data_IF_095199187086
#
_entry.id   IF_095199187086
#
_cell.length_a   1.000
_cell.length_b   1.000
_cell.length_c   1.000
_cell.angle_alpha   90.00
_cell.angle_beta   90.00
_cell.angle_gamma   90.00
#
_symmetry.space_group_name_H-M   'P 1'
#
loop_
_entity.id
_entity.type
_entity.pdbx_description
1 polymer ?
#
# COMPACT_ATOMS: atom_id res chain seq x y z
N UNK A 1 -5.81 -1.98 23.35
CA UNK A 1 -5.25 -1.27 22.10
C UNK A 1 -4.25 -1.88 21.95
N UNK A 2 -3.33 -1.97 20.91
CA UNK A 2 -1.92 -1.70 20.65
C UNK A 2 -1.36 -0.52 20.80
N UNK A 3 -0.81 -0.02 21.56
CA UNK A 3 -0.15 1.69 21.52
C UNK A 3 1.07 1.02 20.40
N UNK A 4 0.76 1.93 19.35
CA UNK A 4 1.63 1.90 18.33
C UNK A 4 2.50 2.91 18.69
N UNK A 5 4.01 3.01 18.63
CA UNK A 5 5.16 3.46 19.57
C UNK A 5 5.64 4.72 18.33
N UNK A 6 5.36 4.50 17.27
CA UNK A 6 5.67 5.74 16.29
C UNK A 6 4.67 6.56 16.27
N UNK A 7 4.97 8.24 15.58
CA UNK A 7 3.99 9.08 15.34
C UNK A 7 2.91 8.91 14.77
N UNK A 8 1.76 9.38 14.83
CA UNK A 8 0.68 8.84 14.30
C UNK A 8 0.29 9.64 12.73
N UNK A 9 0.26 9.41 11.28
CA UNK A 9 0.39 10.32 10.67
C UNK A 9 -0.98 11.39 10.82
N UNK A 10 -0.87 12.62 10.42
CA UNK A 10 -1.92 13.85 10.38
C UNK A 10 -2.77 13.54 8.91
N UNK A 11 -3.73 13.97 8.87
CA UNK A 11 -4.68 13.87 7.72
C UNK A 11 -4.35 15.34 7.23
N UNK A 12 -3.79 15.54 6.24
CA UNK A 12 -3.35 16.92 5.10
C UNK A 12 -3.88 16.80 4.22
N UNK A 13 -4.81 16.22 3.66
CA UNK A 13 -5.66 16.60 2.90
C UNK A 13 -4.87 16.06 1.51
N UNK A 14 -4.04 15.23 1.34
CA UNK A 14 -2.85 15.18 0.16
C UNK A 14 -3.57 14.11 -0.78
N UNK A 15 -4.41 13.56 0.23
CA UNK A 15 -5.73 12.43 -1.01
C UNK A 15 -7.10 12.96 -1.42
N UNK A 16 -7.37 14.04 -1.05
CA UNK A 16 -9.04 14.92 -0.82
C UNK A 16 -9.49 14.52 -2.35
N UNK A 17 -8.44 14.66 -3.50
CA UNK A 17 -8.92 13.99 -4.56
C UNK A 17 -9.48 12.85 -5.35
N UNK A 18 -9.06 12.27 -4.60
CA UNK A 18 -9.28 10.53 -4.68
C UNK A 18 -10.36 10.10 -4.42
N UNK A 19 -11.31 10.65 -4.96
CA UNK A 19 -13.21 10.57 -4.79
C UNK A 19 -13.57 9.04 -5.59
N UNK A 20 -14.45 8.97 -5.23
CA UNK A 20 -15.39 7.88 -6.41
C UNK A 20 -15.60 8.01 -7.27
N UNK A 21 -15.36 7.09 -8.46
CA UNK A 21 -15.26 7.78 -10.12
C UNK A 21 -13.66 8.10 -10.27
N UNK A 22 -13.16 8.41 -9.95
CA UNK A 22 -11.49 8.29 -10.14
C UNK A 22 -11.08 7.80 -10.95
N UNK A 23 -10.41 7.69 -12.59
CA UNK A 23 -9.80 6.24 -12.97
C UNK A 23 -8.82 6.05 -12.66
N UNK A 24 -8.64 4.70 -12.71
CA UNK A 24 -7.11 4.29 -12.66
C UNK A 24 -6.56 4.41 -13.37
N UNK A 25 -4.77 4.97 -13.63
CA UNK A 25 -3.93 5.02 -14.56
C UNK A 25 -4.02 3.44 -15.33
N UNK A 26 -4.01 3.17 -16.71
CA UNK A 26 -3.20 1.61 -17.32
C UNK A 26 -1.78 1.81 -17.37
N UNK A 27 -1.54 1.64 -16.61
CA UNK A 27 0.02 1.32 -16.51
C UNK A 27 0.24 -0.41 -16.03
N UNK A 28 0.91 -0.92 -17.04
CA UNK A 28 1.54 -2.70 -16.57
C UNK A 28 2.83 -2.04 -15.82
N UNK A 29 2.68 -2.43 -14.11
CA UNK A 29 3.59 -2.51 -13.24
C UNK A 29 4.13 -4.05 -13.00
N UNK A 30 5.19 -3.85 -12.47
CA UNK A 30 5.80 -5.42 -12.38
C UNK A 30 5.38 -5.83 -11.14
N UNK A 31 5.52 -7.39 -10.85
CA UNK A 31 4.87 -7.91 -9.51
C UNK A 31 5.47 -8.43 -8.96
N UNK A 32 5.14 -9.48 -7.51
CA UNK A 32 5.95 -10.26 -7.06
C UNK A 32 5.43 -11.32 -7.52
N UNK A 33 4.37 -11.87 -7.91
CA UNK A 33 3.92 -13.45 -7.99
C UNK A 33 3.74 -13.61 -9.49
N UNK A 34 3.93 -12.64 -10.61
CA UNK A 34 3.84 -12.52 -11.56
C UNK A 34 4.47 -11.69 -12.35
N UNK A 35 4.26 -11.91 -14.27
CA UNK A 35 5.21 -10.34 -14.74
C UNK A 35 5.01 -9.02 -14.63
N UNK A 36 3.83 -8.54 -14.48
CA UNK A 36 3.18 -7.55 -14.98
C UNK A 36 1.93 -7.55 -14.45
N UNK A 37 1.20 -6.31 -14.16
CA UNK A 37 -0.18 -6.22 -13.70
C UNK A 37 -0.77 -4.53 -14.00
N UNK A 38 -1.74 -4.40 -14.36
CA UNK A 38 -2.45 -2.64 -14.66
C UNK A 38 -3.81 -3.12 -13.51
N UNK A 39 -3.82 -1.97 -12.42
CA UNK A 39 -4.63 -1.89 -11.80
C UNK A 39 -6.10 -1.07 -12.89
N UNK A 40 -6.03 -0.76 -13.55
CA UNK A 40 -6.85 0.06 -14.41
C UNK A 40 -7.44 -1.41 -15.23
N UNK A 41 -6.77 -2.40 -15.12
CA UNK A 41 -7.56 -3.68 -15.98
C UNK A 41 -7.82 -4.83 -14.72
N UNK A 42 -8.22 -4.66 -13.58
CA UNK A 42 -8.17 -5.40 -12.40
C UNK A 42 -9.62 -5.32 -12.52
N UNK A 43 -10.28 -6.37 -12.24
CA UNK A 43 -12.00 -7.10 -12.74
C UNK A 43 -12.36 -7.22 -11.08
N UNK A 44 -13.53 -6.40 -10.82
CA UNK A 44 -14.28 -6.75 -9.72
C UNK A 44 -13.44 -5.64 -8.60
N UNK A 45 -14.35 -5.97 -7.42
CA UNK A 45 -13.43 -5.04 -6.31
C UNK A 45 -12.20 -5.54 -5.50
N UNK A 46 -11.33 -4.28 -5.77
CA UNK A 46 -9.78 -5.00 -5.24
C UNK A 46 -9.51 -3.46 -4.48
N UNK A 47 -8.93 -3.93 -3.25
CA UNK A 47 -7.96 -3.45 -2.55
C UNK A 47 -6.27 -2.93 -2.60
N UNK A 48 -5.97 -1.77 -2.76
CA UNK A 48 -4.30 -1.85 -3.16
C UNK A 48 -4.51 -0.73 -1.59
N UNK A 49 -3.22 -1.47 -1.44
CA UNK A 49 -2.94 -0.33 0.13
C UNK A 49 -1.43 -0.05 -0.58
N UNK A 50 -1.15 1.76 -0.32
CA UNK A 50 -0.07 1.96 -0.48
C UNK A 50 0.42 1.79 0.58
N UNK A 51 2.18 1.70 0.19
CA UNK A 51 2.89 1.68 1.21
C UNK A 51 4.67 2.56 1.71
N UNK A 52 5.02 2.99 2.37
CA UNK A 52 5.90 3.95 2.12
C UNK A 52 7.61 2.75 1.91
N UNK A 53 7.35 2.07 2.58
CA UNK A 53 9.07 1.15 2.00
C UNK A 53 8.56 0.35 3.32
N UNK A 54 9.50 -1.07 3.47
CA UNK A 54 10.09 -2.11 4.00
C UNK A 54 11.40 -2.39 4.39
N UNK A 55 11.58 -2.81 5.34
CA UNK A 55 12.72 -2.91 5.46
C UNK A 55 13.47 -4.06 5.55
N UNK A 56 14.39 -4.13 5.75
CA UNK A 56 15.54 -5.34 5.71
C UNK A 56 16.19 -5.63 6.91
N UNK A 57 15.95 -7.18 7.61
CA UNK A 57 16.82 -7.86 8.89
C UNK A 57 17.75 -7.08 8.91
N UNK A 58 18.41 -6.43 10.18
CA UNK A 58 20.01 -6.05 10.12
C UNK A 58 20.11 -4.91 9.43
N UNK A 59 19.61 -3.91 8.24
CA UNK A 59 19.77 -2.95 7.77
C UNK A 59 18.95 -1.72 8.55
N UNK A 60 19.95 -0.27 8.47
CA UNK A 60 19.16 0.64 9.44
C UNK A 60 18.32 1.42 8.56
N UNK A 61 16.85 2.09 8.99
CA UNK A 61 15.94 2.37 8.55
C UNK A 61 16.67 3.41 7.36
N UNK A 62 15.88 4.64 6.71
CA UNK A 62 16.36 5.56 6.02
C UNK A 62 16.72 6.56 7.27
N UNK A 63 17.36 7.32 7.30
CA UNK A 63 17.96 8.56 8.49
C UNK A 63 16.67 9.35 8.42
N UNK A 64 16.20 9.39 9.35
CA UNK A 64 15.00 10.44 10.78
C UNK A 64 13.63 9.61 10.55
N UNK A 65 13.74 8.17 10.23
CA UNK A 65 12.42 7.51 9.68
C UNK A 65 11.66 7.21 10.97
N UNK A 66 11.84 7.06 12.01
CA UNK A 66 11.47 6.81 13.82
C UNK A 66 10.43 8.15 13.92
N UNK A 67 10.71 9.47 13.26
CA UNK A 67 10.12 10.69 13.72
C UNK A 67 9.31 10.94 12.87
N UNK A 68 9.23 10.06 11.53
CA UNK A 68 8.31 10.80 10.63
C UNK A 68 6.74 10.03 10.71
N UNK A 69 6.04 10.88 10.68
CA UNK A 69 4.57 10.42 11.08
C UNK A 69 4.15 9.32 10.08
N UNK A 70 3.58 8.29 10.56
CA UNK A 70 3.02 7.09 9.65
C UNK A 70 4.17 6.50 8.66
N UNK A 71 5.46 6.88 8.25
CA UNK A 71 6.69 6.04 7.78
C UNK A 71 6.43 4.35 8.71
N UNK A 72 6.52 4.17 10.11
CA UNK A 72 6.43 3.06 9.99
C UNK A 72 5.24 2.43 10.06
N UNK A 73 5.33 0.97 9.85
CA UNK A 73 3.73 0.29 9.94
C UNK A 73 3.97 -0.78 8.42
N UNK A 74 4.85 -0.88 7.59
CA UNK A 74 4.40 -1.30 6.05
C UNK A 74 4.25 -2.89 6.40
N UNK A 75 5.50 -3.32 6.97
CA UNK A 75 5.55 -4.73 7.59
C UNK A 75 4.28 -5.03 7.75
N UNK A 76 3.93 -4.67 9.37
CA UNK A 76 2.39 -5.17 10.00
C UNK A 76 1.12 -5.29 9.10
N UNK A 77 1.21 -3.95 8.29
CA UNK A 77 0.49 -3.92 7.59
C UNK A 77 0.06 -4.80 6.31
N UNK A 78 0.86 -5.48 5.79
CA UNK A 78 0.99 -6.39 4.60
C UNK A 78 0.60 -7.39 5.31
N UNK A 79 1.29 -7.96 6.58
CA UNK A 79 0.86 -8.88 7.63
C UNK A 79 -0.27 -9.12 7.73
N UNK A 80 -0.80 -8.38 8.25
CA UNK A 80 -2.21 -7.99 8.86
C UNK A 80 -3.28 -8.00 7.41
N UNK A 81 -3.33 -7.95 6.56
CA UNK A 81 -3.39 -8.58 4.97
C UNK A 81 -3.44 -9.97 4.53
N UNK A 82 -2.43 -10.56 4.83
CA UNK A 82 -1.89 -11.74 4.78
C UNK A 82 -2.72 -12.92 5.64
N UNK A 83 -3.06 -11.88 6.96
CA UNK A 83 -3.35 -12.94 7.88
C UNK A 83 -5.13 -12.78 7.79
N UNK A 84 -6.02 -12.33 7.24
CA UNK A 84 -7.48 -12.14 6.52
C UNK A 84 -7.38 -12.18 5.23
N UNK A 85 -6.48 -12.89 4.14
CA UNK A 85 -6.36 -12.56 2.78
C UNK A 85 -7.75 -13.62 2.39
N UNK A 86 -7.90 -14.65 3.01
CA UNK A 86 -9.29 -15.71 2.65
C UNK A 86 -10.35 -14.90 2.70
N UNK A 87 -10.33 -14.58 4.05
CA UNK A 87 -11.79 -13.71 3.72
C UNK A 87 -12.13 -12.83 2.76
N UNK A 88 -11.21 -12.01 2.48
CA UNK A 88 -11.08 -10.94 0.72
C UNK A 88 -11.62 -12.32 0.10
N UNK A 89 -10.72 -13.01 -0.26
CA UNK A 89 -10.57 -14.02 -1.41
C UNK A 89 -12.45 -14.63 -1.13
N UNK A 90 -12.95 -15.12 -0.33
CA UNK A 90 -14.21 -15.85 -0.08
C UNK A 90 -15.16 -14.74 -0.65
N UNK A 91 -15.04 -13.44 -0.61
CA UNK A 91 -15.99 -11.96 -0.88
C UNK A 91 -15.71 -11.84 -2.62
N UNK A 92 -14.64 -12.58 -2.93
CA UNK A 92 -13.60 -12.35 -4.10
C UNK A 92 -13.24 -10.87 -4.52
N UNK A 93 -12.79 -10.50 -3.57
CA UNK A 93 -12.12 -9.14 -3.15
C UNK A 93 -10.58 -9.52 -3.69
N UNK A 94 -9.76 -8.86 -4.36
CA UNK A 94 -8.19 -8.86 -4.41
C UNK A 94 -7.52 -7.90 -3.55
N UNK A 95 -7.10 -8.13 -3.12
CA UNK A 95 -5.39 -7.29 -2.25
C UNK A 95 -4.33 -7.44 -3.05
N UNK A 96 -4.20 -6.17 -3.56
CA UNK A 96 -2.68 -5.39 -3.88
C UNK A 96 -2.13 -4.68 -3.00
N UNK A 97 -0.66 -4.73 -2.97
CA UNK A 97 0.33 -3.77 -2.35
C UNK A 97 1.23 -3.13 -3.00
N UNK A 98 1.39 -1.85 -3.30
CA UNK A 98 2.15 -0.56 -3.88
C UNK A 98 3.10 0.14 -3.38
N UNK A 99 4.42 0.14 -3.42
CA UNK A 99 5.28 0.99 -3.26
C UNK A 99 6.27 1.18 -4.44
N UNK A 100 6.91 2.75 -4.20
CA UNK A 100 8.14 2.67 -5.09
C UNK A 100 9.55 1.67 -5.07
N UNK A 101 9.45 0.87 -4.46
CA UNK A 101 10.25 -0.12 -4.04
C UNK A 101 10.85 -1.13 -5.26
N UNK A 102 11.63 -1.28 -5.63
CA UNK A 102 11.82 -2.37 -6.63
C UNK A 102 11.72 -3.54 -6.73
N UNK A 103 11.23 -3.92 -7.76
CA UNK A 103 10.35 -5.58 -8.17
C UNK A 103 11.01 -6.56 -7.33
N UNK A 104 12.66 -6.27 -7.19
CA UNK A 104 13.44 -7.57 -6.73
C UNK A 104 13.40 -7.07 -5.00
N UNK A 105 13.55 -6.03 -4.67
CA UNK A 105 13.42 -5.20 -3.06
C UNK A 105 11.70 -6.29 -2.68
N UNK A 106 10.73 -5.89 -3.33
CA UNK A 106 9.42 -6.46 -2.79
C UNK A 106 9.40 -7.45 -2.88
N UNK A 107 10.16 -8.51 -3.77
CA UNK A 107 9.91 -10.19 -4.23
C UNK A 107 10.79 -11.14 -3.08
N UNK A 108 11.96 -9.92 -2.20
CA UNK A 108 12.77 -10.26 -1.08
C UNK A 108 11.73 -10.16 0.18
N UNK A 109 11.11 -9.19 0.13
CA UNK A 109 10.16 -8.69 1.30
C UNK A 109 8.93 -9.97 1.01
N UNK A 110 8.51 -10.17 0.03
CA UNK A 110 7.18 -11.08 -0.29
C UNK A 110 7.60 -12.49 0.41
N UNK A 111 8.77 -13.22 -0.14
CA UNK A 111 8.96 -14.05 0.43
C UNK A 111 9.45 -14.50 1.67
N UNK A 112 10.02 -13.36 2.64
CA UNK A 112 10.78 -13.27 3.62
C UNK A 112 9.17 -13.13 4.31
N UNK A 113 8.38 -12.83 3.54
CA UNK A 113 7.19 -11.81 5.07
C UNK A 113 6.08 -13.31 4.88
N UNK A 114 6.20 -14.33 4.07
CA UNK A 114 5.34 -15.00 3.50
C UNK A 114 4.06 -14.93 2.56
N UNK A 115 4.17 -13.09 1.88
CA UNK A 115 3.15 -12.86 1.16
C UNK A 115 2.31 -13.73 -0.59
N UNK A 116 1.45 -13.93 -0.02
CA UNK A 116 0.94 -14.93 -1.15
C UNK A 116 -0.11 -13.89 -2.05
N UNK A 117 -0.20 -12.70 -1.87
CA UNK A 117 -0.56 -11.71 -2.62
C UNK A 117 0.26 -10.98 -3.35
N UNK A 118 -0.15 -10.24 -4.78
CA UNK A 118 0.84 -9.52 -5.61
C UNK A 118 1.65 -8.24 -4.59
N UNK A 119 2.49 -7.77 -4.97
CA UNK A 119 3.16 -6.81 -4.39
C UNK A 119 3.37 -5.68 -5.88
N UNK A 120 2.84 -4.64 -5.96
CA UNK A 120 3.45 -4.25 -7.10
C UNK A 120 4.36 -2.43 -6.87
N UNK A 121 5.52 -2.79 -8.28
CA UNK A 121 6.73 -2.16 -8.39
C UNK A 121 6.27 -0.09 -8.88
N UNK A 122 6.07 0.61 -8.66
CA UNK A 122 6.12 1.74 -8.87
C UNK A 122 7.60 2.15 -9.13
N UNK A 123 8.86 1.95 -9.12
CA UNK A 123 9.59 2.57 -8.73
C UNK A 123 10.07 3.47 -9.47
N UNK A 124 8.83 3.52 -10.55
CA UNK A 124 8.92 5.14 -11.74
C UNK A 124 8.61 6.21 -11.14
N UNK A 125 7.88 5.96 -10.30
CA UNK A 125 6.12 6.89 -10.24
C UNK A 125 5.26 6.86 -10.75
N UNK A 126 5.11 6.63 -11.80
CA UNK A 126 3.96 6.29 -12.66
C UNK A 126 2.53 6.28 -12.65
N UNK A 127 2.27 5.55 -11.54
CA UNK A 127 1.32 5.76 -10.75
C UNK A 127 1.02 6.73 -9.51
N UNK A 128 2.15 6.77 -8.95
CA UNK A 128 2.00 7.80 -7.76
C UNK A 128 1.59 9.30 -8.83
N UNK A 129 2.69 9.39 -9.78
CA UNK A 129 2.35 10.79 -10.46
C UNK A 129 1.10 11.27 -11.18
N UNK A 130 0.46 9.76 -11.92
CA UNK A 130 -0.68 9.76 -12.60
C UNK A 130 -1.98 10.37 -11.56
N UNK A 131 -1.94 9.45 -10.42
CA UNK A 131 -2.99 10.00 -9.23
C UNK A 131 -2.41 11.21 -8.26
N UNK A 132 -1.23 11.54 -8.54
CA UNK A 132 -0.69 12.25 -7.36
C UNK A 132 -0.91 11.84 -5.89
N UNK A 133 -0.45 10.83 -5.94
CA UNK A 133 -0.21 10.15 -4.36
C UNK A 133 0.32 11.07 -3.25
N UNK A 134 -0.03 11.06 -2.70
CA UNK A 134 1.14 12.16 -1.30
C UNK A 134 1.87 11.59 -1.27
N UNK A 135 3.17 12.18 -0.77
CA UNK A 135 4.37 12.19 -0.79
C UNK A 135 5.19 12.45 0.90
N UNK A 136 6.84 11.97 1.06
CA UNK A 136 7.35 12.61 1.97
C UNK A 136 8.89 12.16 1.38
N UNK A 137 9.58 13.16 2.36
CA UNK A 137 11.06 12.70 1.88
C UNK A 137 11.99 12.29 3.10
N UNK A 138 12.37 10.94 3.23
CA UNK A 138 13.60 10.57 4.26
C UNK A 138 15.33 10.12 3.53
N UNK A 139 16.28 10.81 3.93
CA UNK A 139 17.05 9.97 3.50
C UNK A 139 17.73 10.76 1.91
N UNK A 140 17.52 11.71 1.29
CA UNK A 140 17.37 12.35 0.55
C UNK A 140 16.63 11.32 -0.70
N UNK A 141 15.30 10.52 -0.25
CA UNK A 141 14.86 9.62 -1.34
C UNK A 141 13.30 9.97 -1.03
N UNK A 142 12.77 9.80 -2.00
CA UNK A 142 11.28 10.33 -1.79
C UNK A 142 10.41 8.79 -2.09
N UNK A 143 9.27 9.03 -0.96
CA UNK A 143 8.60 7.97 -0.11
C UNK A 143 6.86 8.24 -0.54
N UNK A 144 5.74 7.50 -0.73
CA UNK A 144 4.48 7.59 -0.75
C UNK A 144 3.89 7.34 0.59
N UNK A 145 2.88 8.48 0.89
CA UNK A 145 2.27 8.24 2.62
C UNK A 145 1.14 6.89 2.08
N UNK A 146 1.08 6.85 3.27
CA UNK A 146 0.25 5.36 3.66
C UNK A 146 -0.88 5.63 3.61
N UNK A 147 -2.05 5.04 2.43
CA UNK A 147 -3.38 4.88 1.64
C UNK A 147 -3.67 4.03 1.38
N UNK A 148 -5.15 3.08 1.39
CA UNK A 148 -5.77 2.39 0.38
C UNK A 148 -7.07 2.83 -0.03
N UNK A 149 -6.89 2.38 -1.39
CA UNK A 149 -7.52 2.97 -2.66
C UNK A 149 -8.29 1.40 -2.76
N UNK A 150 -9.91 1.75 -2.34
CA UNK A 150 -10.96 0.91 -2.89
C UNK A 150 -11.28 0.66 -4.23
N UNK A 151 -11.06 -0.14 -4.69
CA UNK A 151 -11.36 0.53 -6.75
C UNK A 151 -11.89 -0.94 -6.88
N UNK A 152 -12.80 -0.51 -8.02
CA UNK A 152 -13.68 -1.63 -8.81
C UNK A 152 -14.18 -1.06 -10.41
N UNK A 153 -13.35 -2.26 -11.25
CA UNK A 153 -13.54 -2.05 -12.52
C UNK A 153 -12.73 -0.77 -13.19
N UNK A 154 -11.51 -1.12 -12.25
CA UNK A 154 -10.48 0.46 -12.69
C UNK A 154 -10.84 1.70 -12.75
N UNK A 155 -11.74 1.55 -11.30
CA UNK A 155 -12.39 3.17 -10.73
C UNK A 155 -12.07 3.13 -9.54
N UNK A 156 -11.98 4.18 -8.41
CA UNK A 156 -11.62 4.40 -7.29
C UNK A 156 -13.20 4.53 -6.79
N UNK A 157 -13.53 3.38 -5.75
CA UNK A 157 -14.53 3.77 -5.21
C UNK A 157 -14.62 4.45 -3.80
N UNK A 158 -13.59 4.55 -3.02
CA UNK A 158 -13.24 4.74 -2.18
C UNK A 158 -11.70 4.50 -1.35
N UNK A 159 -11.52 5.79 -1.07
CA UNK A 159 -10.02 6.38 -0.22
C UNK A 159 -9.80 6.17 1.49
N UNK A 160 -9.44 5.71 1.98
CA UNK A 160 -9.03 5.75 3.09
C UNK A 160 -7.01 6.65 3.10
N UNK A 161 -7.12 7.72 4.14
CA UNK A 161 -6.06 8.43 4.36
C UNK A 161 -6.65 9.23 5.45
N UNK A 162 -5.85 9.07 6.53
CA UNK A 162 -4.35 8.67 6.28
C UNK A 162 -4.91 7.05 7.24
N UNK A 163 -3.75 6.05 6.82
CA UNK A 163 -4.07 4.92 7.43
C UNK A 163 -3.60 4.81 8.81
N UNK A 164 -3.84 4.47 10.10
CA UNK A 164 -3.68 4.26 11.29
C UNK A 164 -4.98 3.90 12.01
N UNK A 165 -4.50 2.70 12.88
CA UNK A 165 -3.40 1.96 13.04
C UNK A 165 -2.96 0.97 11.52
N UNK A 166 -1.85 0.59 11.21
CA UNK A 166 -1.40 0.24 10.56
C UNK A 166 -1.53 -1.69 10.68
N UNK A 167 -1.21 -2.26 11.37
CA UNK A 167 -1.39 -3.44 11.55
C UNK A 167 -2.99 -4.42 11.92
N UNK A 168 -4.14 -3.31 12.32
CA UNK A 168 -5.27 -3.22 12.47
C UNK A 168 -5.90 -3.32 10.94
N UNK A 169 -5.50 -2.33 10.08
CA UNK A 169 -6.20 -1.70 8.84
C UNK A 169 -7.10 -2.87 8.00
N UNK A 170 -6.30 -4.00 7.60
CA UNK A 170 -7.07 -5.02 7.21
C UNK A 170 -7.99 -5.34 7.84
N UNK A 171 -8.28 -5.94 9.10
CA UNK A 171 -9.19 -6.93 9.79
C UNK A 171 -10.32 -5.44 9.87
N UNK A 172 -10.41 -4.37 10.07
CA UNK A 172 -10.99 -2.82 10.59
C UNK A 172 -11.40 -2.45 8.93
N UNK A 173 -10.94 -2.87 8.16
CA UNK A 173 -11.45 -2.52 6.54
C UNK A 173 -12.22 -3.95 6.22
N UNK A 174 -12.08 -5.21 6.83
CA UNK A 174 -12.75 -6.15 6.51
C UNK A 174 -14.29 -6.08 6.95
N UNK A 175 -14.08 -5.56 8.71
CA UNK A 175 -15.03 -5.50 9.12
C UNK A 175 -16.63 -4.42 8.17
N UNK A 176 -15.68 -3.45 7.68
CA UNK A 176 -16.35 -2.77 7.00
C UNK A 176 -17.33 -3.12 5.81
N UNK A 177 -17.04 -3.88 5.03
CA UNK A 177 -17.56 -4.68 3.81
C UNK A 177 -18.30 -5.27 4.21
#
# INVERSE_FOLDING_TARGET
MSDWPYPAPVDDGGAAHLVSGAPLPDFELPTTTGDRLSLARVSGLSIVFVYPWTGKPGAANPPGWDHIPGAHGSTPEALGFQSVLEDFQARGIQILGLSTQSREWQREFAGRAGLTYPLLSDAEFKVADALRLPRFEAGGETFLKRLTLMCRDGQIVRTIFPVHPPDRHAADLLAML
#
